data_IF_519217793552
#
_entry.id   IF_519217793552
#
_cell.length_a   1.000
_cell.length_b   1.000
_cell.length_c   1.000
_cell.angle_alpha   90.00
_cell.angle_beta   90.00
_cell.angle_gamma   90.00
#
_symmetry.space_group_name_H-M   'P 1'
#
loop_
_entity.id
_entity.type
_entity.pdbx_description
1 polymer ?
#
# COMPACT_ATOMS: atom_id res chain seq x y z
N UNK A 1 -37.04 -48.56 15.37
CA UNK A 1 -36.12 -47.62 16.25
C UNK A 1 -36.74 -46.56 17.51
N UNK A 2 -36.21 -47.09 18.71
CA UNK A 2 -37.39 -46.31 20.11
C UNK A 2 -36.28 -44.57 19.75
N UNK A 3 -37.03 -43.82 19.36
CA UNK A 3 -36.43 -42.49 19.61
C UNK A 3 -37.01 -42.56 21.31
N UNK A 4 -35.71 -41.56 21.93
CA UNK A 4 -35.84 -41.56 23.62
C UNK A 4 -36.88 -40.29 23.45
N UNK A 5 -37.93 -40.75 24.51
CA UNK A 5 -39.02 -39.73 24.61
C UNK A 5 -38.35 -38.76 26.58
N UNK A 6 -37.37 -37.78 25.78
CA UNK A 6 -36.80 -36.43 26.81
C UNK A 6 -38.60 -35.92 27.31
N UNK A 7 -38.66 -35.37 28.39
CA UNK A 7 -39.86 -34.48 28.21
C UNK A 7 -39.79 -32.59 28.06
N UNK A 8 -38.45 -32.69 27.05
CA UNK A 8 -38.07 -31.28 26.74
C UNK A 8 -37.80 -31.06 25.86
N UNK A 9 -38.01 -32.33 24.22
CA UNK A 9 -37.98 -31.75 23.28
C UNK A 9 -38.09 -32.95 22.17
N UNK A 10 -39.69 -32.39 21.27
CA UNK A 10 -40.38 -33.92 21.10
C UNK A 10 -40.26 -33.61 19.65
N UNK A 11 -39.98 -34.92 19.24
CA UNK A 11 -40.31 -35.41 17.70
C UNK A 11 -40.20 -36.90 17.95
N UNK A 12 -41.31 -37.57 17.73
CA UNK A 12 -41.63 -39.05 16.81
C UNK A 12 -41.88 -39.29 15.64
N UNK A 13 -41.24 -39.52 14.76
CA UNK A 13 -41.24 -39.72 13.38
C UNK A 13 -42.18 -41.23 13.41
N UNK A 14 -43.39 -40.76 13.62
CA UNK A 14 -43.76 -42.44 13.33
C UNK A 14 -44.72 -41.41 12.09
N UNK A 15 -44.33 -42.06 10.54
CA UNK A 15 -45.10 -41.66 9.20
C UNK A 15 -43.86 -42.12 8.06
N UNK A 16 -43.69 -43.19 7.03
CA UNK A 16 -42.83 -43.16 6.17
C UNK A 16 -41.47 -43.48 6.38
N UNK A 17 -40.88 -44.89 5.67
CA UNK A 17 -39.60 -44.92 6.13
C UNK A 17 -38.38 -43.92 5.76
N UNK A 18 -38.15 -43.07 6.87
CA UNK A 18 -36.68 -42.18 7.07
C UNK A 18 -35.60 -43.05 5.89
N UNK A 19 -35.63 -42.72 4.92
CA UNK A 19 -34.44 -43.45 4.09
C UNK A 19 -33.58 -42.30 4.06
N UNK A 20 -32.58 -42.82 4.92
CA UNK A 20 -31.39 -42.18 5.36
C UNK A 20 -30.27 -42.43 4.29
N UNK A 21 -30.31 -41.21 3.39
CA UNK A 21 -28.98 -40.62 2.67
C UNK A 21 -27.72 -40.49 3.06
N UNK A 22 -26.66 -41.27 2.87
CA UNK A 22 -25.90 -41.16 3.79
C UNK A 22 -24.68 -40.37 2.46
N UNK A 23 -24.57 -39.13 3.17
CA UNK A 23 -23.73 -38.13 2.50
C UNK A 23 -21.91 -38.00 3.12
N UNK A 24 -21.93 -38.80 3.51
CA UNK A 24 -20.21 -38.76 3.79
C UNK A 24 -19.99 -40.36 5.31
N UNK A 25 -19.26 -40.94 4.97
CA UNK A 25 -18.74 -42.25 5.36
C UNK A 25 -19.55 -43.10 6.49
N UNK A 26 -20.83 -43.18 6.34
CA UNK A 26 -22.16 -43.02 6.72
C UNK A 26 -21.41 -42.56 8.47
N UNK A 27 -21.58 -41.42 8.81
CA UNK A 27 -21.57 -40.46 9.56
C UNK A 27 -22.61 -39.62 9.71
N UNK A 28 -22.73 -39.26 8.69
CA UNK A 28 -24.16 -37.94 8.73
C UNK A 28 -25.76 -38.32 8.05
N UNK A 29 -26.30 -38.63 8.24
CA UNK A 29 -27.78 -38.87 7.25
C UNK A 29 -28.86 -37.64 7.72
N UNK A 30 -28.95 -37.78 6.29
CA UNK A 30 -30.32 -36.43 6.09
C UNK A 30 -31.76 -36.88 6.72
N UNK A 31 -32.08 -36.22 7.34
CA UNK A 31 -33.98 -36.90 7.63
C UNK A 31 -34.91 -35.34 6.82
N UNK A 32 -35.61 -35.15 5.71
CA UNK A 32 -36.61 -34.02 5.56
C UNK A 32 -37.64 -34.30 6.71
N UNK A 33 -37.79 -33.08 6.59
CA UNK A 33 -37.81 -31.76 6.27
C UNK A 33 -36.19 -30.81 6.68
N UNK A 34 -35.80 -31.38 7.87
CA UNK A 34 -35.15 -30.45 8.69
C UNK A 34 -34.00 -30.84 9.14
N UNK A 35 -33.48 -32.06 9.48
CA UNK A 35 -32.42 -33.05 10.66
C UNK A 35 -30.94 -33.47 9.67
N UNK A 36 -30.22 -32.54 10.37
CA UNK A 36 -28.85 -33.29 9.79
C UNK A 36 -28.63 -34.21 10.94
N UNK A 37 -28.19 -35.27 10.73
CA UNK A 37 -28.42 -36.01 12.37
C UNK A 37 -26.61 -36.44 12.03
N UNK A 38 -25.85 -36.79 13.32
CA UNK A 38 -24.81 -37.20 13.19
C UNK A 38 -24.99 -38.10 14.24
N UNK A 39 -24.41 -39.44 12.90
CA UNK A 39 -24.09 -40.65 14.03
C UNK A 39 -23.08 -40.74 15.39
N UNK A 40 -23.41 -40.63 16.24
CA UNK A 40 -22.63 -41.60 17.31
C UNK A 40 -22.74 -42.57 18.39
N UNK A 41 -21.81 -43.44 18.46
CA UNK A 41 -21.87 -44.77 19.33
C UNK A 41 -21.89 -44.28 20.32
N UNK A 42 -22.77 -45.09 21.27
CA UNK A 42 -22.28 -44.50 22.81
C UNK A 42 -23.39 -45.45 23.29
N UNK A 43 -22.26 -46.62 24.08
CA UNK A 43 -22.77 -48.22 24.29
C UNK A 43 -23.42 -49.00 23.34
N UNK A 44 -22.75 -49.00 22.15
CA UNK A 44 -23.06 -49.80 21.55
C UNK A 44 -24.56 -49.17 20.67
N UNK A 45 -25.34 -48.53 21.29
CA UNK A 45 -26.53 -47.44 20.78
C UNK A 45 -26.32 -46.82 19.86
N UNK A 46 -26.72 -46.64 18.67
CA UNK A 46 -26.50 -45.65 17.49
C UNK A 46 -27.78 -44.11 17.68
N UNK A 47 -27.43 -43.34 18.30
CA UNK A 47 -27.91 -41.84 18.87
C UNK A 47 -27.76 -40.69 17.95
N UNK A 48 -28.57 -40.28 17.42
CA UNK A 48 -28.63 -39.35 16.67
C UNK A 48 -28.97 -37.45 17.07
N UNK A 49 -28.21 -36.81 17.18
CA UNK A 49 -28.41 -35.30 17.61
C UNK A 49 -28.95 -34.18 16.42
N UNK A 50 -29.75 -33.47 16.98
CA UNK A 50 -30.14 -32.65 16.04
C UNK A 50 -28.99 -31.37 15.59
N UNK A 51 -28.62 -31.37 14.60
CA UNK A 51 -27.31 -30.64 14.06
C UNK A 51 -27.87 -29.47 13.08
N UNK A 52 -27.16 -28.29 12.68
CA UNK A 52 -27.89 -27.18 12.15
C UNK A 52 -27.30 -27.81 10.45
N UNK A 53 -28.40 -27.69 9.62
CA UNK A 53 -27.18 -28.10 8.61
C UNK A 53 -26.67 -27.24 7.51
N UNK A 54 -26.23 -25.73 7.71
CA UNK A 54 -25.69 -25.02 7.80
C UNK A 54 -24.02 -25.21 8.72
N UNK A 55 -23.69 -26.03 9.60
CA UNK A 55 -22.68 -25.86 10.60
C UNK A 55 -21.64 -26.17 9.52
N UNK A 56 -20.45 -25.99 9.40
CA UNK A 56 -19.36 -25.61 8.82
C UNK A 56 -18.63 -27.17 8.84
N UNK A 57 -19.27 -28.36 9.49
CA UNK A 57 -18.84 -29.90 9.47
C UNK A 57 -19.59 -30.23 8.55
N UNK A 58 -20.89 -29.97 8.23
CA UNK A 58 -21.72 -30.57 7.01
C UNK A 58 -21.72 -29.72 5.58
N UNK A 59 -21.86 -28.31 5.90
CA UNK A 59 -21.95 -27.52 4.68
C UNK A 59 -21.32 -27.88 3.85
N UNK A 60 -19.72 -28.24 4.19
CA UNK A 60 -18.75 -28.44 3.06
C UNK A 60 -18.76 -30.10 2.47
N UNK A 61 -19.44 -30.88 3.09
CA UNK A 61 -19.80 -31.77 2.63
C UNK A 61 -20.75 -31.78 1.69
N UNK A 62 -22.06 -31.16 2.29
CA UNK A 62 -23.91 -31.29 1.83
C UNK A 62 -23.47 -30.73 0.29
N UNK A 63 -22.97 -29.13 0.80
CA UNK A 63 -23.08 -27.79 -0.39
C UNK A 63 -21.36 -27.75 -1.29
N UNK A 64 -20.36 -28.34 -1.40
CA UNK A 64 -19.36 -28.54 -1.33
C UNK A 64 -18.78 -27.27 -0.59
N UNK A 65 -17.01 -26.59 -0.47
CA UNK A 65 -16.76 -25.50 -0.42
C UNK A 65 -17.00 -24.13 -0.86
N UNK A 66 -17.17 -24.23 -2.09
CA UNK A 66 -17.59 -22.72 -2.92
C UNK A 66 -19.12 -22.30 -2.60
N UNK A 67 -19.65 -22.92 -1.85
CA UNK A 67 -21.47 -22.32 -1.43
C UNK A 67 -21.30 -21.70 -0.32
N UNK A 68 -22.49 -20.81 -0.25
CA UNK A 68 -22.92 -20.44 0.90
C UNK A 68 -24.09 -21.25 1.39
N UNK A 69 -24.69 -21.56 2.50
CA UNK A 69 -25.72 -22.06 2.97
C UNK A 69 -27.12 -21.14 3.50
N UNK A 70 -28.04 -21.50 3.21
CA UNK A 70 -29.12 -20.92 4.06
C UNK A 70 -30.46 -21.88 4.49
N UNK A 71 -31.02 -21.61 5.90
CA UNK A 71 -32.46 -22.67 6.03
C UNK A 71 -33.22 -21.92 5.49
N UNK A 72 -34.42 -22.02 5.35
CA UNK A 72 -35.71 -21.21 4.71
C UNK A 72 -36.55 -22.51 5.55
N UNK A 73 -38.29 -21.82 5.71
CA UNK A 73 -39.10 -22.60 5.99
C UNK A 73 -39.42 -23.35 4.89
N UNK A 74 -39.10 -23.32 3.86
CA UNK A 74 -38.95 -24.18 2.16
C UNK A 74 -38.10 -25.02 1.96
N UNK A 75 -37.09 -25.01 2.75
CA UNK A 75 -35.91 -25.92 2.99
C UNK A 75 -34.21 -25.47 2.28
N UNK A 76 -33.62 -26.03 2.45
CA UNK A 76 -32.13 -26.08 2.61
C UNK A 76 -31.66 -25.22 1.24
N UNK A 77 -30.62 -24.36 0.96
CA UNK A 77 -30.86 -24.02 -0.88
C UNK A 77 -28.91 -23.78 -0.40
N UNK A 78 -28.28 -24.05 -1.00
CA UNK A 78 -26.76 -24.20 -1.18
C UNK A 78 -26.59 -22.73 -2.49
N UNK A 79 -26.18 -21.73 -2.29
CA UNK A 79 -25.40 -21.14 -3.50
C UNK A 79 -24.62 -20.70 -3.43
N UNK A 80 -24.17 -20.29 -4.87
CA UNK A 80 -22.49 -20.12 -5.28
C UNK A 80 -21.92 -18.64 -4.27
N UNK A 81 -20.97 -18.96 -3.78
CA UNK A 81 -20.27 -17.42 -2.82
C UNK A 81 -19.74 -16.70 -4.20
N UNK A 82 -19.45 -15.41 -3.61
CA UNK A 82 -18.97 -14.16 -4.66
C UNK A 82 -17.68 -14.56 -5.11
N UNK A 83 -17.59 -14.55 -6.74
CA UNK A 83 -16.05 -15.00 -7.27
C UNK A 83 -16.44 -16.44 -8.08
N UNK A 84 -17.64 -16.89 -7.79
CA UNK A 84 -18.42 -18.07 -8.37
C UNK A 84 -19.21 -17.94 -9.17
N UNK A 85 -19.60 -18.61 -10.48
CA UNK A 85 -21.10 -18.88 -11.40
C UNK A 85 -21.63 -19.80 -11.36
N UNK A 86 -22.83 -19.85 -11.53
CA UNK A 86 -23.07 -21.30 -11.27
C UNK A 86 -23.22 -21.64 -12.51
N UNK A 87 -22.61 -23.03 -12.51
CA UNK A 87 -22.25 -24.31 -13.68
C UNK A 87 -23.94 -25.07 -13.80
N UNK A 88 -24.43 -25.69 -12.81
CA UNK A 88 -25.65 -26.09 -13.19
C UNK A 88 -26.47 -25.68 -11.25
N UNK A 89 -27.64 -26.36 -11.42
CA UNK A 89 -28.00 -26.34 -9.45
C UNK A 89 -29.01 -28.28 -10.08
N UNK A 90 -29.12 -28.78 -8.76
CA UNK A 90 -29.28 -29.60 -8.08
C UNK A 90 -30.29 -30.16 -7.50
N UNK A 91 -31.41 -31.28 -7.39
CA UNK A 91 -31.82 -31.04 -6.34
C UNK A 91 -32.15 -32.76 -5.94
N UNK A 92 -30.91 -32.88 -5.05
CA UNK A 92 -30.74 -34.54 -4.28
C UNK A 92 -31.50 -34.97 -3.73
N UNK A 93 -32.24 -34.44 -2.88
CA UNK A 93 -33.84 -34.35 -2.04
C UNK A 93 -34.98 -33.36 -2.30
N UNK A 94 -36.18 -33.65 -2.36
CA UNK A 94 -37.02 -32.92 -1.92
C UNK A 94 -37.15 -31.64 -1.06
N UNK A 95 -36.94 -29.86 -1.24
CA UNK A 95 -36.33 -28.54 -1.05
C UNK A 95 -35.18 -28.59 -0.25
N UNK A 96 -34.56 -29.65 -1.03
CA UNK A 96 -32.57 -29.06 -0.79
C UNK A 96 -32.44 -28.83 -2.32
N UNK A 97 -31.98 -27.72 -2.46
CA UNK A 97 -31.35 -27.25 -3.96
C UNK A 97 -29.74 -26.82 -3.74
N UNK A 98 -29.01 -27.75 -4.63
CA UNK A 98 -27.81 -27.27 -4.35
C UNK A 98 -27.08 -26.50 -5.89
N UNK A 99 -25.98 -25.64 -5.60
CA UNK A 99 -25.28 -25.05 -6.68
C UNK A 99 -23.99 -25.54 -6.96
N UNK A 100 -23.68 -26.26 -7.87
CA UNK A 100 -22.66 -26.42 -8.48
C UNK A 100 -21.66 -25.55 -9.11
N UNK A 101 -20.70 -24.56 -8.59
CA UNK A 101 -19.91 -23.63 -8.68
C UNK A 101 -18.72 -24.14 -9.08
N UNK A 102 -18.68 -22.70 -10.41
CA UNK A 102 -17.20 -22.91 -11.40
C UNK A 102 -16.76 -21.47 -10.80
N UNK A 103 -15.32 -21.16 -11.08
CA UNK A 103 -14.76 -20.23 -10.47
C UNK A 103 -14.64 -18.96 -11.59
N UNK A 104 -14.76 -17.50 -11.31
CA UNK A 104 -15.09 -16.76 -12.32
C UNK A 104 -13.93 -16.31 -12.81
N UNK A 105 -13.44 -16.71 -14.09
CA UNK A 105 -11.82 -15.92 -14.19
C UNK A 105 -11.66 -14.61 -14.64
N UNK A 106 -11.88 -13.82 -13.84
CA UNK A 106 -12.14 -12.01 -13.99
C UNK A 106 -11.16 -11.90 -14.96
N UNK A 107 -9.84 -12.37 -14.83
CA UNK A 107 -9.12 -11.76 -16.03
C UNK A 107 -9.31 -11.68 -17.30
N UNK A 108 -9.96 -12.75 -18.10
CA UNK A 108 -10.94 -12.74 -18.94
C UNK A 108 -11.68 -11.42 -19.55
N UNK A 109 -12.07 -10.11 -18.59
CA UNK A 109 -12.28 -9.14 -18.38
C UNK A 109 -10.94 -8.24 -18.71
N UNK A 110 -10.46 -7.64 -19.86
CA UNK A 110 -9.56 -6.79 -20.04
C UNK A 110 -9.44 -5.58 -19.22
N UNK A 111 -10.37 -5.34 -18.65
CA UNK A 111 -11.20 -3.96 -17.73
C UNK A 111 -10.64 -3.98 -16.62
N UNK A 112 -10.54 -5.48 -15.68
CA UNK A 112 -10.73 -5.86 -14.36
C UNK A 112 -9.54 -4.97 -13.99
N UNK A 113 -8.42 -5.39 -14.20
CA UNK A 113 -6.94 -4.12 -13.60
C UNK A 113 -6.58 -3.13 -14.70
N UNK A 114 -5.98 -2.51 -13.85
CA UNK A 114 -5.79 -0.98 -14.80
C UNK A 114 -4.50 -1.55 -15.71
N UNK A 115 -4.47 -0.34 -16.92
CA UNK A 115 -2.83 -1.38 -17.56
C UNK A 115 -2.01 -0.96 -17.52
N UNK A 116 -1.71 -0.42 -16.34
CA UNK A 116 -0.17 -0.53 -15.92
C UNK A 116 -0.50 -1.60 -14.67
N UNK A 117 -0.82 -2.65 -15.05
CA UNK A 117 -0.54 -4.05 -14.35
C UNK A 117 -1.06 -5.39 -15.05
N UNK A 118 -0.97 -6.16 -14.60
CA UNK A 118 -0.75 -7.41 -15.19
C UNK A 118 -1.92 -8.49 -14.39
N UNK A 119 -2.79 -9.44 -14.93
CA UNK A 119 -4.17 -9.49 -14.28
C UNK A 119 -4.03 -11.19 -13.58
N UNK A 120 -4.13 -12.15 -12.51
CA UNK A 120 -3.75 -13.23 -12.26
C UNK A 120 -5.21 -13.72 -11.68
N UNK A 121 -5.99 -14.42 -12.22
CA UNK A 121 -7.20 -15.18 -11.68
C UNK A 121 -6.34 -16.19 -10.44
N UNK A 122 -7.56 -16.15 -9.43
CA UNK A 122 -7.26 -17.10 -8.30
C UNK A 122 -8.50 -17.34 -7.53
N UNK A 123 -8.86 -18.83 -6.88
CA UNK A 123 -9.94 -19.21 -7.09
C UNK A 123 -11.17 -18.30 -5.94
N UNK A 124 -12.46 -17.53 -6.30
CA UNK A 124 -12.89 -16.69 -5.47
C UNK A 124 -12.38 -15.41 -5.60
N UNK A 125 -11.43 -15.14 -6.76
CA UNK A 125 -10.71 -13.50 -6.39
C UNK A 125 -9.89 -13.52 -7.76
N UNK A 126 -9.43 -12.14 -7.86
CA UNK A 126 -8.16 -11.96 -8.88
C UNK A 126 -6.88 -10.89 -8.13
N UNK A 127 -6.28 -11.15 -8.86
CA UNK A 127 -5.13 -9.83 -8.05
C UNK A 127 -4.40 -9.68 -9.48
N UNK A 128 -4.02 -8.17 -9.07
CA UNK A 128 -3.54 -7.66 -9.75
C UNK A 128 -1.81 -7.02 -9.37
N UNK A 129 -0.98 -7.13 -10.16
CA UNK A 129 0.10 -6.69 -9.93
C UNK A 129 0.73 -5.66 -11.09
N UNK A 130 1.92 -4.83 -10.76
CA UNK A 130 2.59 -3.92 -11.14
C UNK A 130 3.23 -4.94 -12.48
N UNK A 131 3.16 -4.04 -13.77
CA UNK A 131 4.17 -4.60 -14.71
C UNK A 131 5.90 -3.83 -14.52
N UNK A 132 6.44 -4.63 -15.09
CA UNK A 132 8.21 -4.43 -14.83
C UNK A 132 8.09 -2.65 -15.02
N UNK A 133 8.92 -2.39 -13.82
CA UNK A 133 9.37 -0.66 -14.00
C UNK A 133 8.37 0.32 -13.69
N UNK A 134 7.05 -0.72 -12.48
CA UNK A 134 6.48 0.33 -12.21
C UNK A 134 5.86 -0.12 -11.02
N UNK A 135 5.67 0.62 -10.28
CA UNK A 135 5.24 1.16 -8.32
C UNK A 135 4.10 1.19 -8.21
N UNK A 136 3.64 0.73 -7.18
CA UNK A 136 2.48 0.84 -5.99
C UNK A 136 2.68 2.26 -5.26
N UNK A 137 2.07 3.39 -5.63
CA UNK A 137 2.41 4.82 -4.34
C UNK A 137 1.65 4.49 -3.51
N UNK A 138 2.34 5.07 -2.69
CA UNK A 138 1.50 4.58 -0.83
C UNK A 138 0.18 5.15 -1.13
N UNK A 139 -0.38 4.35 -0.26
CA UNK A 139 -2.07 4.77 -0.09
C UNK A 139 -3.02 4.39 -1.17
N UNK A 140 -2.36 3.75 -2.60
CA UNK A 140 -3.30 3.62 -3.79
C UNK A 140 -3.25 2.04 -3.36
N UNK A 141 -3.67 1.34 -4.69
CA UNK A 141 -4.73 0.06 -4.70
C UNK A 141 -3.98 -0.33 -5.97
N UNK A 142 -2.96 -1.48 -6.12
CA UNK A 142 -2.94 -1.87 -7.26
C UNK A 142 -4.36 -2.39 -8.07
N UNK A 143 -5.35 -2.75 -7.89
CA UNK A 143 -6.72 -3.07 -8.43
C UNK A 143 -7.37 -1.82 -8.78
N UNK A 144 -7.07 -1.09 -8.08
CA UNK A 144 -8.73 0.23 -8.40
C UNK A 144 -7.32 1.44 -9.05
N UNK A 145 -6.62 1.76 -8.82
CA UNK A 145 -5.63 2.62 -8.85
C UNK A 145 -4.53 2.83 -9.62
N UNK A 146 -3.61 1.44 -9.98
CA UNK A 146 -2.92 0.90 -10.42
C UNK A 146 -1.86 1.47 -10.37
N UNK A 147 -0.49 1.45 -11.22
CA UNK A 147 0.97 1.73 -10.56
C UNK A 147 1.45 2.61 -11.45
N UNK A 148 2.16 3.65 -11.02
CA UNK A 148 2.88 4.71 -11.72
C UNK A 148 4.79 4.07 -11.91
N UNK A 149 5.20 4.95 -13.29
CA UNK A 149 6.55 4.23 -13.83
C UNK A 149 7.20 4.62 -12.35
N UNK A 150 8.42 3.60 -11.91
CA UNK A 150 9.60 4.65 -11.24
C UNK A 150 10.80 5.09 -11.57
N UNK A 151 10.21 6.31 -11.46
CA UNK A 151 11.42 7.13 -12.12
C UNK A 151 12.22 6.92 -11.12
N UNK A 152 13.61 6.95 -11.32
CA UNK A 152 14.74 6.74 -10.64
C UNK A 152 15.05 8.35 -10.32
N UNK A 153 14.72 8.93 -8.89
CA UNK A 153 15.05 10.29 -8.82
C UNK A 153 16.80 10.17 -8.93
N UNK A 154 16.75 11.16 -10.19
CA UNK A 154 18.24 11.49 -10.44
C UNK A 154 18.66 11.83 -9.07
N UNK A 155 19.66 12.17 -8.45
CA UNK A 155 20.36 12.31 -7.13
C UNK A 155 20.00 13.94 -6.73
N UNK A 156 19.22 14.31 -6.04
CA UNK A 156 19.12 15.77 -5.74
C UNK A 156 20.48 16.43 -5.22
N UNK A 157 21.94 15.82 -5.76
CA UNK A 157 22.91 16.18 -5.90
C UNK A 157 23.24 17.63 -6.61
N UNK A 158 22.56 17.51 -7.64
CA UNK A 158 22.68 18.56 -8.72
C UNK A 158 22.23 19.92 -8.41
N UNK A 159 21.13 20.44 -7.67
CA UNK A 159 20.89 21.24 -6.90
C UNK A 159 21.62 22.07 -5.73
N UNK A 160 22.47 21.03 -4.95
CA UNK A 160 23.08 21.97 -4.40
C UNK A 160 24.57 22.33 -4.39
N UNK A 161 24.96 21.91 -5.70
CA UNK A 161 25.98 21.92 -5.88
C UNK A 161 26.35 23.38 -6.47
N UNK A 162 24.90 23.85 -7.65
CA UNK A 162 24.52 25.08 -8.37
C UNK A 162 24.37 26.17 -7.06
N UNK A 163 24.31 26.02 -6.10
CA UNK A 163 23.58 27.26 -4.97
C UNK A 163 24.90 27.27 -3.88
N UNK A 164 25.88 26.71 -3.90
CA UNK A 164 26.97 26.85 -2.95
C UNK A 164 28.49 27.63 -3.80
N UNK A 165 28.44 27.78 -4.85
CA UNK A 165 29.31 27.82 -5.27
C UNK A 165 29.01 30.03 -5.82
N UNK A 166 27.42 29.71 -6.03
CA UNK A 166 26.96 30.67 -6.33
C UNK A 166 27.06 31.52 -5.16
N UNK A 167 26.63 31.55 -3.99
CA UNK A 167 26.81 32.28 -2.81
C UNK A 167 28.02 32.11 -2.43
N UNK A 168 29.43 31.47 -2.89
CA UNK A 168 30.91 32.23 -2.69
C UNK A 168 31.31 32.65 -3.72
N UNK A 169 30.93 32.67 -4.80
CA UNK A 169 30.99 33.82 -5.57
C UNK A 169 30.92 35.47 -5.06
N UNK A 170 29.28 35.31 -5.02
CA UNK A 170 28.75 36.72 -4.47
C UNK A 170 29.95 37.12 -2.99
N UNK A 171 30.01 36.32 -2.06
CA UNK A 171 30.84 36.64 -0.61
C UNK A 171 31.69 37.26 -1.34
N UNK A 172 32.55 36.62 -2.15
CA UNK A 172 33.93 36.50 -2.33
C UNK A 172 33.88 38.67 -3.52
N UNK A 173 32.73 38.44 -4.21
CA UNK A 173 32.63 40.11 -4.84
C UNK A 173 32.67 40.71 -3.98
N UNK A 174 31.41 40.68 -3.20
CA UNK A 174 31.57 41.76 -1.70
C UNK A 174 32.50 41.88 -0.54
N UNK A 175 33.63 41.24 -0.10
CA UNK A 175 34.38 41.18 0.12
C UNK A 175 35.82 42.35 -0.63
N UNK A 176 35.95 41.57 -1.83
CA UNK A 176 36.91 42.80 -2.75
C UNK A 176 36.58 44.00 -2.68
N UNK A 177 34.76 44.00 -2.85
CA UNK A 177 34.60 45.63 -2.88
C UNK A 177 34.69 46.30 -1.75
N UNK A 178 34.46 45.44 -0.49
CA UNK A 178 34.87 45.89 1.12
C UNK A 178 36.26 46.58 0.93
N UNK A 179 37.20 46.19 0.49
CA UNK A 179 38.72 45.60 0.51
C UNK A 179 39.38 46.65 -0.54
N UNK A 180 38.92 47.03 -1.63
CA UNK A 180 39.24 47.78 -2.46
C UNK A 180 38.56 49.38 -2.43
N UNK A 181 37.60 49.51 -0.93
CA UNK A 181 37.21 50.97 -1.23
C UNK A 181 37.81 51.10 0.20
N UNK A 182 38.00 49.61 1.14
CA UNK A 182 39.14 50.40 2.27
C UNK A 182 40.66 51.05 2.05
N UNK A 183 41.36 50.40 0.79
CA UNK A 183 42.25 50.89 0.12
C UNK A 183 41.94 52.18 -0.70
N UNK A 184 41.37 52.41 -1.38
CA UNK A 184 40.61 53.77 -2.18
C UNK A 184 40.53 54.97 -0.98
N UNK A 185 40.01 54.36 0.24
CA UNK A 185 40.32 55.19 1.53
C UNK A 185 41.68 55.13 2.38
N UNK A 186 42.43 54.64 2.43
CA UNK A 186 43.39 54.84 3.23
C UNK A 186 44.75 55.75 2.34
N UNK A 187 44.61 55.26 0.43
CA UNK A 187 45.40 56.50 -0.12
C UNK A 187 44.70 57.91 -0.05
N UNK A 188 43.43 57.64 0.30
CA UNK A 188 42.93 59.23 0.48
C UNK A 188 43.39 59.75 1.64
N UNK A 189 43.56 59.12 2.68
CA UNK A 189 43.95 59.61 3.79
C UNK A 189 45.67 59.74 3.78
N UNK A 190 47.05 58.56 3.39
CA UNK A 190 48.01 58.92 3.63
C UNK A 190 48.00 60.25 2.62
N UNK A 191 47.32 60.68 1.45
CA UNK A 191 47.78 62.02 0.85
C UNK A 191 46.96 62.94 1.41
N UNK A 192 46.37 62.64 2.59
CA UNK A 192 45.96 64.13 3.46
C UNK A 192 46.96 64.37 4.22
N UNK A 193 48.19 63.28 5.00
CA UNK A 193 49.35 63.13 5.63
C UNK A 193 50.10 64.23 5.21
N UNK A 194 50.67 63.58 3.87
CA UNK A 194 51.55 64.61 3.04
C UNK A 194 51.48 65.88 2.53
N UNK A 195 50.03 65.74 2.66
CA UNK A 195 49.69 67.47 2.29
C UNK A 195 50.31 68.27 3.64
N UNK A 196 50.32 67.79 5.09
CA UNK A 196 49.98 68.39 6.35
C UNK A 196 51.59 69.03 6.48
N UNK A 197 52.68 67.31 6.05
CA UNK A 197 54.23 68.19 6.82
C UNK A 197 54.82 68.89 5.95
N UNK A 198 53.79 68.88 4.23
CA UNK A 198 54.58 69.96 2.86
C UNK A 198 53.85 71.56 3.96
N UNK A 199 53.39 71.68 4.70
CA UNK A 199 52.34 73.39 5.22
C UNK A 199 53.38 73.77 6.58
N UNK A 200 54.22 72.76 7.10
CA UNK A 200 55.29 73.34 8.29
C UNK A 200 56.72 73.62 8.06
N UNK A 201 57.47 73.55 6.19
CA UNK A 201 58.69 73.69 5.80
C UNK A 201 58.79 75.09 5.36
N UNK A 202 57.44 75.92 5.03
CA UNK A 202 58.05 77.11 4.71
C UNK A 202 58.62 78.42 4.95
N UNK A 203 58.33 78.54 6.31
CA UNK A 203 58.90 79.32 7.12
C UNK A 203 60.44 79.59 8.00
N UNK A 204 61.48 78.67 7.82
CA UNK A 204 62.89 79.06 8.42
C UNK A 204 63.69 78.56 7.07
N UNK A 205 64.38 79.55 6.72
CA UNK A 205 65.99 80.03 6.82
C UNK A 205 66.30 80.87 6.09
N UNK A 206 65.87 82.64 6.49
CA UNK A 206 66.71 83.52 6.03
C UNK A 206 67.42 83.75 7.15
N UNK A 207 69.34 83.43 7.02
CA UNK A 207 70.04 84.21 7.35
C UNK A 207 71.49 82.88 7.27
N UNK A 208 72.07 82.94 6.81
CA UNK A 208 73.63 83.42 6.74
C UNK A 208 74.57 83.87 5.34
N UNK A 209 75.04 84.82 5.70
CA UNK A 209 75.66 85.40 4.87
C UNK A 209 77.35 85.27 4.59
N UNK A 210 78.06 85.20 3.12
CA UNK A 210 79.14 85.77 2.99
C UNK A 210 80.47 84.27 2.83
N UNK A 211 80.97 84.60 1.72
CA UNK A 211 82.70 84.93 1.17
C UNK A 211 83.08 83.33 0.64
N UNK A 212 83.77 83.23 -0.33
CA UNK A 212 83.96 84.15 -1.34
C UNK A 212 84.92 83.31 -2.20
N UNK A 213 84.17 84.35 -3.47
CA UNK A 213 84.90 84.47 -5.01
C UNK A 213 85.76 83.60 -5.64
N UNK A 214 85.71 83.68 -6.90
CA UNK A 214 86.47 83.65 -8.12
C UNK A 214 87.08 82.68 -8.62
N UNK A 215 87.62 81.95 -9.57
CA UNK A 215 88.12 82.48 -10.85
C UNK A 215 87.77 81.29 -12.00
N UNK A 216 87.94 82.16 -12.60
CA UNK A 216 87.65 81.87 -14.06
C UNK A 216 88.54 80.69 -14.74
N UNK A 217 87.57 80.33 -16.12
CA UNK A 217 88.89 79.87 -17.57
C UNK A 217 87.22 78.87 -18.18
N UNK A 218 87.17 78.81 -19.35
CA UNK A 218 87.49 80.02 -20.82
C UNK A 218 86.50 79.58 -21.64
#
# INVERSE_FOLDING_TARGET
MKMNKDPHGKIDIISTPSVCLPFSDDLYCLIPPEFVTRKRRVDGAKVFHKTDPCDKGVIEKLCGKETTCKVSELGLTCKCKSGYFKIISFVPVKNVEVDVCGDVDECRNSTICPNTTTCSNLPGDYTCRCIDGYSLEEGKSVKRDGCTRIILKGDKATEIVGGTLGIFLVVTIIVCIILFRRLQKQNSVDDAEENVQQGMQGHASEMFFFRGDLINDK
#
